data_IF_804719108102
#
_entry.id   IF_804719108102
#
_cell.length_a   1.000
_cell.length_b   1.000
_cell.length_c   1.000
_cell.angle_alpha   90.00
_cell.angle_beta   90.00
_cell.angle_gamma   90.00
#
_symmetry.space_group_name_H-M   'P 1'
#
loop_
_entity.id
_entity.type
_entity.pdbx_description
1 polymer ?
#
# COMPACT_ATOMS: atom_id res chain seq x y z
N UNK A 1 -19.61 1.65 -0.12
CA UNK A 1 -18.20 2.38 -0.58
C UNK A 1 -17.79 1.11 -0.87
N UNK A 2 -17.13 1.46 -2.16
CA UNK A 2 -15.90 -0.38 -2.42
C UNK A 2 -14.64 0.25 -2.45
N UNK A 3 -13.99 -0.95 -1.32
CA UNK A 3 -13.07 -0.64 -1.68
C UNK A 3 -12.26 -1.65 -3.06
N UNK A 4 -11.08 -0.92 -3.68
CA UNK A 4 -10.15 -1.78 -4.73
C UNK A 4 -8.91 -2.29 -3.45
N UNK A 5 -8.71 -3.18 -3.25
CA UNK A 5 -7.09 -3.87 -2.37
C UNK A 5 -6.79 -4.53 -3.06
N UNK A 6 -5.10 -4.26 -3.36
CA UNK A 6 -4.28 -4.93 -3.70
C UNK A 6 -3.29 -5.22 -2.84
N UNK A 7 -2.90 -6.82 -3.22
CA UNK A 7 -2.31 -7.14 -2.39
C UNK A 7 -0.72 -7.64 -2.86
N UNK A 8 0.61 -7.79 -2.62
CA UNK A 8 1.25 -7.80 -3.35
C UNK A 8 2.79 -8.42 -2.17
N UNK A 9 3.60 -8.94 -2.80
CA UNK A 9 4.59 -9.61 -2.06
C UNK A 9 5.42 -8.67 -1.64
N UNK A 10 6.32 -8.26 -0.46
CA UNK A 10 7.97 -7.33 -0.25
C UNK A 10 8.71 -8.29 0.65
N UNK A 11 9.67 -7.77 0.71
CA UNK A 11 10.86 -8.67 1.60
C UNK A 11 10.88 -9.99 1.19
N UNK A 12 11.24 -10.59 2.40
CA UNK A 12 11.12 -12.24 2.28
C UNK A 12 9.96 -13.17 2.47
N UNK A 13 9.08 -12.04 2.78
CA UNK A 13 7.76 -13.06 3.96
C UNK A 13 6.38 -12.09 4.01
N UNK A 14 6.90 -10.65 4.08
CA UNK A 14 6.25 -9.37 4.25
C UNK A 14 5.37 -9.66 3.27
N UNK A 15 3.83 -9.23 2.52
CA UNK A 15 3.17 -8.60 1.78
C UNK A 15 2.94 -7.00 2.44
N UNK A 16 2.59 -6.09 1.39
CA UNK A 16 2.12 -4.85 1.15
C UNK A 16 0.48 -5.10 0.94
N UNK A 17 -0.13 -3.80 1.36
CA UNK A 17 -1.51 -3.78 0.67
C UNK A 17 -1.59 -1.77 0.20
N UNK A 18 -2.09 -2.00 -1.01
CA UNK A 18 -2.47 -0.90 -1.37
C UNK A 18 -4.29 -0.98 -1.20
N UNK A 19 -4.36 0.51 -1.11
CA UNK A 19 -6.60 0.00 -0.97
C UNK A 19 -6.58 1.77 -1.75
N UNK A 20 -7.65 1.49 -2.73
CA UNK A 20 -8.03 2.74 -3.03
C UNK A 20 -9.56 3.04 -3.07
N UNK A 21 -10.33 3.78 -2.16
CA UNK A 21 -11.25 3.63 -2.12
C UNK A 21 -12.35 4.31 -3.79
N UNK A 22 -12.99 4.06 -4.29
CA UNK A 22 -13.27 3.96 -5.79
C UNK A 22 -14.01 5.32 -5.75
N UNK A 23 -14.78 5.68 -4.83
CA UNK A 23 -15.77 6.65 -4.56
C UNK A 23 -14.93 8.29 -4.14
N UNK A 24 -13.55 8.13 -4.03
CA UNK A 24 -12.84 9.45 -3.96
C UNK A 24 -11.63 9.36 -4.48
N UNK A 25 -11.05 8.29 -4.72
CA UNK A 25 -9.74 7.87 -5.30
C UNK A 25 -8.56 7.95 -4.58
N UNK A 26 -9.30 8.22 -3.25
CA UNK A 26 -8.09 8.11 -1.85
C UNK A 26 -7.32 6.94 -1.91
N UNK A 27 -6.37 7.02 -1.64
CA UNK A 27 -5.23 5.59 -1.59
C UNK A 27 -4.72 5.28 -0.09
N UNK A 28 -4.61 4.39 0.52
CA UNK A 28 -3.77 3.96 1.22
C UNK A 28 -2.83 3.44 1.31
N UNK A 29 -1.80 2.90 2.17
CA UNK A 29 -0.87 2.12 2.21
C UNK A 29 -1.16 1.33 3.64
N UNK A 30 -0.92 -0.26 3.53
CA UNK A 30 -1.20 -0.48 4.92
C UNK A 30 0.42 -1.69 5.12
N UNK A 31 0.68 -0.83 6.41
CA UNK A 31 2.30 -1.28 6.67
C UNK A 31 3.34 -0.64 5.18
N UNK A 32 4.62 -0.41 5.88
CA UNK A 32 5.48 0.49 4.80
C UNK A 32 6.56 -0.46 4.62
N UNK A 33 7.09 -1.42 4.59
CA UNK A 33 8.05 -2.69 4.32
C UNK A 33 8.99 -2.40 3.81
N UNK A 34 8.69 -1.58 2.44
CA UNK A 34 9.54 -1.40 1.31
C UNK A 34 8.90 -0.35 0.37
N UNK A 35 9.45 0.84 0.61
CA UNK A 35 8.98 2.10 -0.50
C UNK A 35 9.39 1.92 -1.53
N UNK A 36 9.97 1.79 -2.24
CA UNK A 36 10.48 1.18 -3.56
C UNK A 36 9.24 -0.44 -4.44
N UNK A 37 9.22 -0.55 -3.61
CA UNK A 37 8.18 -2.08 -3.99
C UNK A 37 6.80 -1.03 -3.81
N UNK A 38 6.40 -0.58 -3.20
CA UNK A 38 4.74 0.13 -2.84
C UNK A 38 4.81 1.60 -3.94
N UNK A 39 5.97 2.20 -4.01
CA UNK A 39 6.03 3.33 -5.39
C UNK A 39 6.00 2.49 -6.85
N UNK A 40 6.54 1.57 -7.20
CA UNK A 40 5.93 0.50 -8.17
C UNK A 40 4.75 -0.16 -8.44
N UNK A 41 4.15 -0.74 -7.49
CA UNK A 41 2.83 -1.17 -7.27
C UNK A 41 2.07 0.39 -7.41
N UNK A 42 1.81 1.42 -7.30
CA UNK A 42 1.20 2.55 -7.51
C UNK A 42 1.40 2.69 -8.91
N UNK A 43 3.02 2.79 -9.54
CA UNK A 43 2.67 3.52 -10.71
C UNK A 43 1.68 1.82 -11.57
N UNK A 44 2.12 0.51 -11.34
CA UNK A 44 1.67 -0.35 -11.99
C UNK A 44 0.05 -0.35 -12.11
N UNK A 45 -0.35 0.28 -11.05
CA UNK A 45 -1.81 0.24 -10.77
C UNK A 45 -2.13 1.03 -11.28
N UNK A 46 -1.43 2.13 -11.82
CA UNK A 46 -2.24 3.65 -12.32
C UNK A 46 -2.31 4.55 -11.14
N UNK A 47 -2.26 4.39 -9.77
CA UNK A 47 -3.46 5.44 -8.83
C UNK A 47 -2.21 6.64 -9.12
N UNK A 48 -1.40 6.48 -8.97
CA UNK A 48 -0.16 7.60 -9.04
C UNK A 48 -0.25 8.82 -8.02
N UNK A 49 -1.03 8.38 -6.34
CA UNK A 49 -0.60 8.92 -5.39
C UNK A 49 -0.95 8.23 -4.31
N UNK A 50 0.14 8.31 -2.91
CA UNK A 50 -0.34 7.76 -2.11
C UNK A 50 -0.83 8.81 -0.90
N UNK A 51 -2.04 8.62 -0.14
CA UNK A 51 -2.52 9.59 0.26
C UNK A 51 -2.48 9.29 1.79
N UNK A 52 -2.06 8.38 2.54
CA UNK A 52 -2.27 7.55 3.74
C UNK A 52 -1.29 6.35 3.57
N UNK A 53 -0.88 6.22 5.21
CA UNK A 53 -0.06 5.26 5.93
C UNK A 53 -0.39 4.25 6.94
N UNK A 54 -0.70 3.62 7.22
CA UNK A 54 -1.52 2.91 8.42
C UNK A 54 -0.58 1.96 8.54
N UNK A 55 0.37 1.83 9.37
CA UNK A 55 1.54 0.76 10.35
C UNK A 55 0.55 0.12 11.42
N UNK A 56 0.33 -1.09 11.25
CA UNK A 56 -0.20 -1.97 12.25
C UNK A 56 0.23 -1.87 13.59
N UNK A 57 1.97 -1.76 13.84
CA UNK A 57 2.70 -2.02 15.01
C UNK A 57 4.65 -1.63 14.24
N UNK A 58 4.98 -1.26 15.57
CA UNK A 58 6.31 -1.06 15.32
C UNK A 58 7.12 -1.69 14.90
N UNK A 59 7.13 -2.43 14.45
CA UNK A 59 8.57 -3.46 13.92
C UNK A 59 9.04 -2.80 12.73
N UNK A 60 10.39 -2.78 12.70
CA UNK A 60 11.10 -2.37 11.09
C UNK A 60 10.56 -3.36 9.83
N UNK A 61 9.87 -4.15 9.49
CA UNK A 61 9.54 -4.67 8.50
C UNK A 61 7.97 -4.34 8.47
N UNK A 62 7.18 -3.17 9.15
CA UNK A 62 6.44 -2.78 9.14
C UNK A 62 5.98 -1.24 8.65
N UNK A 63 7.23 -0.93 9.26
CA UNK A 63 7.70 1.06 9.23
C UNK A 63 8.44 1.44 7.96
#
# INVERSE_FOLDING_TARGET
MTLDVHLFPCRSDNYGFLIRDAATGVVAAVDTPDAARILEELERLGWGRLDMILNTHWHPDHT
#
